data_IF_188190936551
#
_entry.id   IF_188190936551
#
_cell.length_a   1.000
_cell.length_b   1.000
_cell.length_c   1.000
_cell.angle_alpha   90.00
_cell.angle_beta   90.00
_cell.angle_gamma   90.00
#
_symmetry.space_group_name_H-M   'P 1'
#
loop_
_entity.id
_entity.type
_entity.pdbx_description
1 polymer ?
#
# COMPACT_ATOMS: atom_id res chain seq x y z
N UNK A 1 0.03 49.53 33.38
CA UNK A 1 0.05 49.28 32.82
C UNK A 1 0.63 47.51 32.73
N UNK A 2 -0.40 46.62 32.61
CA UNK A 2 0.08 45.22 33.18
C UNK A 2 0.45 44.12 32.43
N UNK A 3 1.69 43.72 32.75
CA UNK A 3 2.28 42.64 31.67
C UNK A 3 1.93 41.27 32.43
N UNK A 4 1.08 39.96 32.00
CA UNK A 4 0.30 38.95 31.54
C UNK A 4 2.19 38.02 32.00
N UNK A 5 2.09 36.86 33.20
CA UNK A 5 3.15 35.55 32.71
C UNK A 5 2.32 34.68 33.06
N UNK A 6 2.57 33.67 32.47
CA UNK A 6 2.36 31.74 32.73
C UNK A 6 3.59 30.89 32.40
N UNK A 7 3.33 30.00 33.04
CA UNK A 7 4.47 29.10 32.81
C UNK A 7 4.64 28.32 34.27
N UNK A 8 4.65 27.25 34.47
CA UNK A 8 4.77 25.53 33.85
C UNK A 8 4.23 24.36 33.79
N UNK A 9 4.41 23.52 33.43
CA UNK A 9 4.51 21.94 33.35
C UNK A 9 3.53 20.99 33.19
N UNK A 10 3.85 20.06 32.09
CA UNK A 10 4.45 18.77 32.07
C UNK A 10 5.09 18.19 31.01
N UNK A 11 6.13 17.38 30.83
CA UNK A 11 7.14 16.56 29.77
C UNK A 11 6.55 16.23 28.20
N UNK A 12 6.72 16.32 27.69
CA UNK A 12 8.04 15.80 26.94
C UNK A 12 6.85 14.48 26.29
N UNK A 13 6.94 13.52 25.15
CA UNK A 13 8.35 13.65 24.36
C UNK A 13 7.03 13.62 22.58
N UNK A 14 7.46 13.71 21.37
CA UNK A 14 8.77 13.01 20.61
C UNK A 14 8.83 13.85 19.45
N UNK A 15 10.55 14.31 19.29
CA UNK A 15 10.80 15.24 18.36
C UNK A 15 11.84 14.73 17.10
N UNK A 16 10.96 15.22 15.84
CA UNK A 16 11.24 14.70 14.11
C UNK A 16 12.85 15.10 14.19
N UNK A 17 13.51 14.39 13.17
CA UNK A 17 14.95 14.42 12.39
C UNK A 17 14.15 14.16 10.93
N UNK A 18 14.41 15.03 10.11
CA UNK A 18 14.00 15.39 8.42
C UNK A 18 15.16 15.23 7.80
N UNK A 19 14.45 14.66 6.66
CA UNK A 19 14.35 14.91 4.91
C UNK A 19 15.83 14.66 4.51
N UNK A 20 15.26 14.67 2.86
CA UNK A 20 16.42 14.88 2.06
C UNK A 20 17.04 13.65 1.02
N UNK A 21 16.66 12.30 0.24
CA UNK A 21 16.98 12.21 -0.78
C UNK A 21 18.52 12.73 -1.20
N UNK A 22 19.01 11.36 -1.77
CA UNK A 22 19.80 10.72 -3.15
C UNK A 22 19.81 9.76 -3.05
N UNK A 23 20.14 8.76 -4.56
CA UNK A 23 19.95 8.92 -5.71
C UNK A 23 19.07 8.47 -6.48
N UNK A 24 18.95 8.47 -7.83
CA UNK A 24 18.88 8.09 -8.65
C UNK A 24 19.15 6.69 -9.04
N UNK A 25 18.61 5.52 -8.64
CA UNK A 25 18.76 4.28 -9.25
C UNK A 25 17.19 3.89 -10.13
N UNK A 26 17.05 3.58 -11.38
CA UNK A 26 15.87 3.00 -11.92
C UNK A 26 16.09 1.59 -12.10
N UNK A 27 15.87 1.38 -10.30
CA UNK A 27 15.89 -0.02 -9.81
C UNK A 27 13.99 -0.99 -10.63
N UNK A 28 14.81 -1.81 -11.39
CA UNK A 28 12.84 -2.16 -11.83
C UNK A 28 12.17 -2.50 -10.41
N UNK A 29 10.69 -1.77 -10.65
CA UNK A 29 10.39 -1.96 -9.23
C UNK A 29 9.94 -2.67 -8.00
N UNK A 30 10.77 -2.74 -7.03
CA UNK A 30 11.20 -4.08 -6.49
C UNK A 30 9.83 -4.50 -5.65
N UNK A 31 9.36 -5.44 -6.06
CA UNK A 31 7.49 -6.21 -6.01
C UNK A 31 8.13 -6.73 -4.50
N UNK A 32 7.20 -5.71 -3.23
CA UNK A 32 7.31 -5.90 -2.24
C UNK A 32 6.46 -7.11 -2.05
N UNK A 33 7.04 -8.13 -1.63
CA UNK A 33 5.86 -9.36 -1.67
C UNK A 33 4.46 -9.21 -0.96
N UNK A 34 3.71 -9.80 -0.98
CA UNK A 34 2.48 -9.51 -0.63
C UNK A 34 2.41 -9.62 1.09
N UNK A 35 1.67 -8.51 1.81
CA UNK A 35 1.76 -8.87 3.06
C UNK A 35 1.30 -9.74 3.97
N UNK A 36 1.21 -10.78 4.77
CA UNK A 36 0.69 -11.87 5.32
C UNK A 36 -0.68 -11.37 5.98
N UNK A 37 -0.75 -10.04 6.57
CA UNK A 37 -2.00 -9.32 6.92
C UNK A 37 -1.58 -8.08 6.34
N UNK A 38 -3.27 -7.36 5.83
CA UNK A 38 -2.89 -6.26 5.48
C UNK A 38 -3.47 -5.33 6.61
N UNK A 39 -2.47 -3.90 6.12
CA UNK A 39 -2.35 -2.86 6.87
C UNK A 39 -3.37 -1.91 6.62
N UNK A 40 -3.50 -0.54 7.55
CA UNK A 40 -4.86 0.43 7.47
C UNK A 40 -4.17 1.12 5.90
N UNK A 41 -2.67 1.13 5.71
CA UNK A 41 -1.99 2.24 4.65
C UNK A 41 -3.01 1.42 3.72
N UNK A 42 -3.29 0.67 3.50
CA UNK A 42 -4.05 -0.15 1.62
C UNK A 42 -5.08 1.25 1.65
N UNK A 43 -5.83 1.86 2.96
CA UNK A 43 -7.10 2.62 2.50
C UNK A 43 -6.55 4.17 2.35
N UNK A 44 -5.59 4.43 2.86
CA UNK A 44 -4.64 5.70 2.64
C UNK A 44 -4.43 6.33 1.11
N UNK A 45 -5.37 7.52 0.91
CA UNK A 45 -5.09 8.33 -0.43
C UNK A 45 -6.19 7.51 -1.28
N UNK A 46 -7.28 6.56 -0.54
CA UNK A 46 -8.12 5.74 -1.55
C UNK A 46 -7.68 4.77 -2.78
N UNK A 47 -8.70 5.26 -3.48
CA UNK A 47 -8.49 5.14 -5.45
C UNK A 47 -7.09 5.84 -5.83
N UNK A 48 -6.47 6.90 -5.34
CA UNK A 48 -6.32 7.50 -5.88
C UNK A 48 -4.63 7.12 -5.73
N UNK A 49 -4.17 7.06 -4.56
CA UNK A 49 -2.76 6.56 -3.85
C UNK A 49 -2.40 5.23 -4.54
N UNK A 50 -3.26 4.49 -5.36
CA UNK A 50 -3.04 3.41 -5.44
C UNK A 50 -2.95 2.69 -6.86
N UNK A 51 -1.97 2.27 -7.45
CA UNK A 51 -2.16 1.95 -9.13
C UNK A 51 -1.84 0.71 -9.53
N UNK A 52 -2.45 0.19 -10.09
CA UNK A 52 -2.59 -1.00 -10.79
C UNK A 52 -1.56 -1.08 -12.10
N UNK A 53 -1.27 -2.08 -11.62
CA UNK A 53 0.14 -2.26 -12.62
C UNK A 53 0.03 -4.05 -12.87
N UNK A 54 0.55 -4.43 -14.21
CA UNK A 54 0.53 -6.20 -14.34
C UNK A 54 1.11 -6.79 -13.43
N UNK A 55 1.12 -8.23 -13.22
CA UNK A 55 1.62 -8.71 -12.38
C UNK A 55 3.38 -9.02 -13.40
N UNK A 56 4.30 -8.45 -13.15
CA UNK A 56 5.35 -9.17 -13.63
C UNK A 56 5.99 -10.16 -13.70
N UNK A 57 6.56 -10.73 -14.85
CA UNK A 57 7.14 -11.91 -15.21
C UNK A 57 7.97 -12.48 -14.01
N UNK A 58 8.49 -13.93 -14.19
CA UNK A 58 9.66 -14.45 -13.39
C UNK A 58 10.26 -14.87 -14.14
N UNK A 59 11.77 -15.38 -13.79
CA UNK A 59 12.62 -15.73 -14.89
C UNK A 59 12.28 -17.25 -15.42
N UNK A 60 11.14 -18.01 -14.63
CA UNK A 60 10.71 -19.25 -15.15
C UNK A 60 9.42 -19.14 -16.01
N UNK A 61 8.68 -18.08 -15.55
CA UNK A 61 7.55 -17.30 -16.48
C UNK A 61 7.27 -16.31 -16.94
N UNK A 62 8.00 -16.12 -18.70
CA UNK A 62 7.99 -15.23 -19.34
C UNK A 62 6.79 -14.39 -19.94
N UNK A 63 5.81 -15.50 -19.90
CA UNK A 63 4.49 -15.26 -20.47
C UNK A 63 3.60 -14.39 -19.93
N UNK A 64 3.95 -13.62 -18.45
CA UNK A 64 2.84 -13.40 -17.60
C UNK A 64 2.65 -14.20 -16.66
N UNK A 65 2.49 -13.52 -15.29
CA UNK A 65 2.32 -14.89 -14.42
C UNK A 65 0.80 -14.32 -13.46
N UNK A 66 -0.08 -15.13 -13.29
CA UNK A 66 -1.19 -15.18 -12.63
C UNK A 66 -0.96 -15.32 -10.80
N UNK A 67 -1.64 -14.52 -10.48
CA UNK A 67 -1.56 -14.45 -8.89
C UNK A 67 -3.26 -14.53 -8.44
N UNK A 68 -3.53 -15.37 -7.13
CA UNK A 68 -4.96 -14.90 -6.77
C UNK A 68 -5.32 -13.93 -6.05
N UNK A 69 -6.58 -13.31 -6.40
CA UNK A 69 -6.98 -12.36 -5.89
C UNK A 69 -7.17 -11.89 -4.31
N UNK A 70 -6.62 -11.41 -3.78
CA UNK A 70 -7.19 -11.10 -2.40
C UNK A 70 -8.39 -10.83 -1.70
N UNK A 71 -9.27 -10.15 -2.40
CA UNK A 71 -10.35 -9.97 -2.26
C UNK A 71 -11.40 -10.90 -2.38
N UNK A 72 -10.89 -11.66 -3.88
CA UNK A 72 -11.89 -12.78 -4.30
C UNK A 72 -11.84 -13.98 -2.84
N UNK A 73 -10.35 -13.99 -2.37
CA UNK A 73 -9.87 -15.23 -1.73
C UNK A 73 -10.46 -14.75 0.03
N UNK A 74 -10.94 -13.12 0.31
CA UNK A 74 -11.35 -13.44 1.89
C UNK A 74 -13.12 -13.69 1.34
N UNK A 75 -13.73 -13.87 0.22
CA UNK A 75 -14.99 -14.18 0.07
C UNK A 75 -15.21 -16.01 -0.11
N UNK A 76 -13.53 -16.28 -0.06
CA UNK A 76 -13.70 -18.07 -0.27
C UNK A 76 -13.58 -18.29 -1.80
N UNK A 77 -13.25 -17.28 -2.99
CA UNK A 77 -14.01 -17.67 -4.58
C UNK A 77 -12.61 -17.80 -5.01
N UNK A 78 -12.05 -18.58 -5.45
CA UNK A 78 -10.83 -18.77 -6.05
C UNK A 78 -10.34 -18.11 -7.76
N UNK A 79 -10.39 -16.58 -7.62
CA UNK A 79 -9.67 -16.00 -8.80
C UNK A 79 -8.59 -15.90 -8.80
N UNK A 80 -7.90 -16.07 -9.79
CA UNK A 80 -6.72 -15.49 -10.32
C UNK A 80 -6.76 -14.53 -11.45
N UNK A 81 -5.35 -13.45 -11.43
CA UNK A 81 -5.37 -11.98 -12.35
C UNK A 81 -3.93 -11.74 -12.47
N UNK A 82 -4.19 -11.35 -13.65
CA UNK A 82 -2.44 -11.31 -14.35
C UNK A 82 -2.17 -9.43 -14.04
N UNK A 83 -3.06 -9.00 -13.24
CA UNK A 83 -2.75 -7.15 -12.50
C UNK A 83 -2.81 -7.46 -10.32
N UNK A 84 -1.61 -6.15 -10.14
CA UNK A 84 -1.62 -6.08 -8.70
C UNK A 84 -1.65 -5.03 -8.31
N UNK A 85 -2.21 -4.24 -7.22
CA UNK A 85 -1.46 -2.86 -6.56
C UNK A 85 -0.02 -2.69 -6.62
N UNK A 86 0.87 -1.27 -7.21
CA UNK A 86 1.88 -1.29 -7.37
C UNK A 86 2.24 -1.32 -5.59
N UNK A 87 1.95 -0.16 -5.18
CA UNK A 87 1.78 -0.06 -3.53
C UNK A 87 1.92 -0.79 -2.73
N UNK A 88 0.64 -1.77 -2.86
CA UNK A 88 0.48 -2.98 -1.91
C UNK A 88 1.02 -4.10 -1.99
N UNK A 89 1.66 -3.95 -3.19
CA UNK A 89 2.47 -5.69 -3.51
C UNK A 89 0.96 -6.49 -4.14
N UNK A 90 -0.28 -6.36 -3.58
CA UNK A 90 -1.54 -7.31 -3.80
C UNK A 90 -2.40 -7.35 -4.77
N UNK A 91 -2.06 -9.00 -5.37
CA UNK A 91 -3.24 -9.36 -6.63
C UNK A 91 -4.57 -9.13 -6.66
N UNK A 92 -5.37 -8.11 -7.26
CA UNK A 92 -6.47 -7.92 -7.11
C UNK A 92 -7.40 -7.90 -8.84
N UNK A 93 -8.62 -8.57 -8.86
CA UNK A 93 -9.10 -8.11 -9.97
C UNK A 93 -9.25 -6.88 -10.00
N UNK A 94 -9.78 -6.12 -11.47
CA UNK A 94 -9.71 -4.73 -12.02
C UNK A 94 -10.62 -3.95 -10.96
N UNK A 95 -11.83 -4.71 -11.37
CA UNK A 95 -13.21 -3.91 -10.87
C UNK A 95 -14.35 -5.13 -10.12
N UNK A 96 -14.65 -5.37 -8.99
CA UNK A 96 -14.72 -4.14 -8.04
C UNK A 96 -13.62 -4.26 -7.03
N UNK A 97 -13.01 -5.47 -6.94
CA UNK A 97 -12.12 -5.98 -6.29
C UNK A 97 -11.04 -4.82 -5.35
N UNK A 98 -10.28 -3.97 -6.69
CA UNK A 98 -9.54 -3.61 -6.36
C UNK A 98 -10.06 -1.94 -5.65
N UNK A 99 -11.45 -1.25 -5.76
CA UNK A 99 -12.13 -0.48 -5.02
C UNK A 99 -12.12 -0.82 -3.32
N UNK A 100 -12.66 -2.19 -3.53
CA UNK A 100 -13.14 -2.45 -2.28
C UNK A 100 -12.34 -2.72 -1.03
N UNK A 101 -10.89 -3.13 -1.53
CA UNK A 101 -9.67 -3.30 -1.16
C UNK A 101 -8.96 -2.09 -0.73
N UNK A 102 -9.53 -0.56 -1.55
CA UNK A 102 -8.75 0.45 -1.17
C UNK A 102 -9.66 1.41 -0.75
N UNK A 103 -10.25 1.18 -0.45
CA UNK A 103 -11.81 1.92 0.03
C UNK A 103 -12.44 1.50 1.60
N UNK A 104 -12.50 0.26 2.02
CA UNK A 104 -13.47 -0.25 2.91
C UNK A 104 -12.72 -1.60 3.66
N UNK A 105 -13.16 -1.00 5.32
CA UNK A 105 -12.16 -1.81 5.80
C UNK A 105 -12.25 -3.09 6.08
N UNK A 106 -13.41 -3.60 5.90
CA UNK A 106 -13.81 -5.48 5.07
C UNK A 106 -13.82 -5.43 3.86
N UNK A 107 -13.40 -6.60 2.95
CA UNK A 107 -13.47 -6.34 1.47
C UNK A 107 -13.86 -7.68 1.10
#
# INVERSE_FOLDING_TARGET
MTVTTISEKEANVDETDSQASTSSAITPPSLKRPPKKDSDARLQGGLKGHKMVPVPPTEKKKGGVMRKCRACSSHGVRKETSVMCANCGVALCKFPCFRNYHTRKKY
#
